data_IF_710516367519
#
_entry.id   IF_710516367519
#
_cell.length_a   1.000
_cell.length_b   1.000
_cell.length_c   1.000
_cell.angle_alpha   90.00
_cell.angle_beta   90.00
_cell.angle_gamma   90.00
#
_symmetry.space_group_name_H-M   'P 1'
#
loop_
_entity.id
_entity.type
_entity.pdbx_description
1 polymer ?
#
# COMPACT_ATOMS: atom_id res chain seq x y z
N UNK A 1 -12.68 1.75 7.98
CA UNK A 1 -13.08 0.38 6.84
C UNK A 1 -13.86 1.21 5.98
N UNK A 2 -13.43 1.39 4.54
CA UNK A 2 -14.41 1.94 3.67
C UNK A 2 -14.57 1.00 2.65
N UNK A 3 -16.01 1.17 2.27
CA UNK A 3 -16.88 -0.44 1.07
C UNK A 3 -18.06 0.73 0.56
N UNK A 4 -17.95 0.24 -0.66
CA UNK A 4 -18.86 0.84 -1.69
C UNK A 4 -19.07 2.30 -1.24
N UNK A 5 -18.27 3.16 -1.32
CA UNK A 5 -18.40 4.67 -0.78
C UNK A 5 -18.39 5.34 0.34
N UNK A 6 -18.92 4.05 1.14
CA UNK A 6 -19.21 3.91 2.54
C UNK A 6 -18.24 3.78 4.00
N UNK A 7 -18.48 4.21 4.80
CA UNK A 7 -18.01 3.89 6.17
C UNK A 7 -18.73 2.95 7.04
N UNK A 8 -17.80 1.64 6.09
CA UNK A 8 -18.57 -0.06 6.51
C UNK A 8 -18.07 0.23 8.46
N UNK A 9 -17.02 -0.01 8.94
CA UNK A 9 -16.44 0.10 10.24
C UNK A 9 -15.58 0.95 10.49
N UNK A 10 -15.53 0.89 12.16
CA UNK A 10 -14.33 1.86 12.81
C UNK A 10 -13.87 1.06 13.78
N UNK A 11 -12.85 1.36 14.48
CA UNK A 11 -12.27 0.80 16.07
C UNK A 11 -12.03 -0.93 15.20
N UNK A 12 -11.36 -1.07 14.48
CA UNK A 12 -11.47 -2.43 13.58
C UNK A 12 -9.79 -2.76 14.15
N UNK A 13 -9.90 -4.08 14.79
CA UNK A 13 -8.78 -4.82 15.12
C UNK A 13 -8.09 -5.80 13.63
N UNK A 14 -6.77 -4.84 13.02
CA UNK A 14 -6.22 -5.73 11.94
C UNK A 14 -5.22 -6.71 12.41
N UNK A 15 -4.91 -7.31 11.20
CA UNK A 15 -3.54 -8.37 11.45
C UNK A 15 -2.27 -7.37 11.14
N UNK A 16 -1.45 -7.52 11.85
CA UNK A 16 0.16 -7.42 11.73
C UNK A 16 0.90 -8.11 11.37
N UNK A 17 1.92 -7.34 10.17
CA UNK A 17 2.99 -8.42 9.60
C UNK A 17 3.69 -9.23 10.40
N UNK A 18 3.75 -9.88 10.37
CA UNK A 18 4.96 -10.84 10.43
C UNK A 18 6.70 -10.37 10.26
N UNK A 19 6.71 -9.65 9.32
CA UNK A 19 7.77 -8.96 8.77
C UNK A 19 8.57 -7.86 9.12
N UNK A 20 9.84 -8.61 9.54
CA UNK A 20 10.95 -8.40 10.91
C UNK A 20 11.75 -7.28 9.45
N UNK A 21 11.68 -7.13 7.94
CA UNK A 21 12.37 -6.28 7.10
C UNK A 21 11.79 -5.04 7.39
N UNK A 22 10.53 -4.73 7.72
CA UNK A 22 10.44 -3.18 7.80
C UNK A 22 10.99 -2.54 9.02
N UNK A 23 11.07 -1.03 8.43
CA UNK A 23 12.07 -0.03 9.02
C UNK A 23 11.87 0.07 10.90
N UNK A 24 12.80 -0.02 11.84
CA UNK A 24 11.99 0.11 13.01
C UNK A 24 11.42 1.35 13.33
N UNK A 25 11.50 2.11 12.83
CA UNK A 25 10.68 3.59 12.88
C UNK A 25 9.01 3.00 12.56
N UNK A 26 8.75 2.04 12.22
CA UNK A 26 7.81 2.17 11.95
C UNK A 26 6.26 1.45 13.28
N UNK A 27 5.56 2.29 13.65
CA UNK A 27 4.67 1.77 14.74
C UNK A 27 3.61 0.77 14.28
N UNK A 28 2.60 0.52 15.10
CA UNK A 28 1.73 -0.83 15.18
C UNK A 28 0.80 -0.18 14.14
N UNK A 29 0.25 0.93 13.31
CA UNK A 29 -0.12 1.38 12.79
C UNK A 29 -0.23 0.80 11.00
N UNK A 30 1.67 1.33 11.01
CA UNK A 30 1.90 0.54 10.20
C UNK A 30 2.39 -0.69 9.62
N UNK A 31 2.21 -1.45 10.85
CA UNK A 31 2.41 -3.00 11.20
C UNK A 31 0.89 -3.65 10.75
N UNK A 32 0.23 -2.88 10.77
CA UNK A 32 -1.58 -3.16 10.51
C UNK A 32 -2.07 -3.11 9.29
N UNK A 33 -1.04 -1.81 8.48
CA UNK A 33 -1.64 -1.33 7.44
C UNK A 33 -0.84 -2.58 6.39
N UNK A 34 -0.01 -2.75 6.71
CA UNK A 34 0.84 -3.84 6.06
C UNK A 34 0.77 -5.34 6.17
N UNK A 35 -0.20 -5.71 8.01
CA UNK A 35 -0.47 -6.58 7.68
C UNK A 35 -1.96 -6.91 6.90
N UNK A 36 -2.90 -5.57 7.26
CA UNK A 36 -4.02 -5.92 6.45
C UNK A 36 -3.94 -6.19 4.96
N UNK A 37 -2.53 -5.44 4.09
CA UNK A 37 -2.45 -5.27 2.89
C UNK A 37 -1.73 -6.57 2.44
N UNK A 38 -1.16 -7.20 3.22
CA UNK A 38 -0.71 -8.68 2.88
C UNK A 38 -1.94 -10.02 2.82
N UNK A 39 -3.00 -9.53 3.69
CA UNK A 39 -3.93 -10.64 3.25
C UNK A 39 -4.92 -10.20 2.50
N UNK A 40 -4.93 -9.59 2.22
CA UNK A 40 -6.27 -8.78 1.27
C UNK A 40 -5.48 -7.71 0.15
N UNK A 41 -6.62 -7.74 -0.83
CA UNK A 41 -6.38 -6.66 -1.96
C UNK A 41 -6.61 -5.17 -1.48
N UNK A 42 -6.63 -4.52 -0.25
CA UNK A 42 -7.00 -3.26 0.56
C UNK A 42 -5.80 -2.70 0.27
N UNK A 43 -6.49 -1.51 -0.31
CA UNK A 43 -5.45 -0.27 -0.29
C UNK A 43 -5.59 0.36 0.99
N UNK A 44 -4.35 0.49 1.86
CA UNK A 44 -4.52 0.91 3.68
C UNK A 44 -3.98 1.97 3.13
N UNK A 45 -4.18 3.53 3.59
CA UNK A 45 -4.11 4.71 3.74
C UNK A 45 -3.41 4.91 5.26
N UNK A 46 -2.45 5.15 5.60
CA UNK A 46 -1.77 5.40 7.28
C UNK A 46 -1.18 6.91 7.40
N UNK A 47 -1.46 7.63 8.32
CA UNK A 47 -0.70 8.30 8.52
C UNK A 47 0.04 8.50 9.81
N UNK A 48 1.57 8.91 10.23
CA UNK A 48 2.14 8.03 10.69
C UNK A 48 2.00 9.61 12.11
N UNK A 49 1.58 8.87 13.35
CA UNK A 49 1.90 9.91 14.59
C UNK A 49 2.74 10.48 15.04
N UNK A 50 3.73 10.20 14.77
CA UNK A 50 5.08 11.08 15.29
C UNK A 50 5.64 11.98 14.20
N UNK A 51 5.45 11.89 12.84
CA UNK A 51 6.10 12.81 11.97
C UNK A 51 5.27 13.01 10.66
N UNK A 52 3.63 12.76 11.10
CA UNK A 52 2.55 12.84 10.33
C UNK A 52 3.13 13.29 8.78
N UNK A 53 3.89 11.68 8.44
CA UNK A 53 4.27 11.21 6.81
C UNK A 53 2.95 10.18 6.34
N UNK A 54 2.54 10.25 5.50
CA UNK A 54 1.53 9.59 5.08
C UNK A 54 1.94 8.60 3.95
N UNK A 55 1.62 7.16 4.17
CA UNK A 55 2.20 6.47 3.43
C UNK A 55 0.80 5.30 3.19
N UNK A 56 1.12 4.56 1.97
CA UNK A 56 0.37 3.61 1.45
C UNK A 56 0.70 2.49 1.29
N UNK A 57 -0.33 1.25 1.88
CA UNK A 57 0.31 0.06 2.12
C UNK A 57 -0.69 -0.70 0.72
N UNK A 58 -0.32 -1.18 0.26
CA UNK A 58 -1.11 -2.35 -0.82
C UNK A 58 0.06 -3.44 -0.82
N UNK A 59 -0.93 -4.76 -1.68
CA UNK A 59 -0.05 -6.30 -2.15
C UNK A 59 1.29 -6.41 -1.25
N UNK A 60 0.95 -6.28 0.08
CA UNK A 60 2.27 -6.62 1.05
C UNK A 60 3.27 -5.87 0.44
N UNK A 61 3.32 -4.43 0.10
CA UNK A 61 4.40 -3.19 0.21
C UNK A 61 3.51 -2.20 0.90
N UNK A 62 4.70 -1.36 1.28
CA UNK A 62 4.52 0.10 1.93
C UNK A 62 5.29 1.30 0.97
N UNK A 63 4.59 2.23 0.55
CA UNK A 63 5.47 3.26 0.02
C UNK A 63 5.19 4.44 0.63
N UNK A 64 6.36 5.26 1.24
CA UNK A 64 6.23 6.76 2.39
C UNK A 64 5.95 7.84 1.58
N UNK A 65 5.87 8.65 2.03
CA UNK A 65 6.19 10.33 2.28
C UNK A 65 5.38 11.10 0.73
N UNK A 66 3.90 10.56 1.10
CA UNK A 66 3.14 11.08 0.23
C UNK A 66 2.49 12.27 0.74
N UNK A 67 2.60 13.73 0.01
CA UNK A 67 1.63 14.82 0.08
C UNK A 67 0.15 14.84 -0.79
N UNK A 68 -0.85 15.87 0.02
CA UNK A 68 -1.95 15.70 -0.86
C UNK A 68 -2.22 15.33 -2.32
N UNK A 69 -1.55 16.39 -2.83
CA UNK A 69 -1.34 15.78 -4.39
C UNK A 69 -1.06 14.42 -4.77
N UNK A 70 -0.26 13.82 -4.64
CA UNK A 70 0.72 12.64 -5.09
C UNK A 70 -0.45 11.30 -4.42
N UNK A 71 -1.11 11.90 -3.26
CA UNK A 71 -1.91 11.04 -2.63
C UNK A 71 -3.12 10.89 -3.50
N UNK A 72 -3.59 11.93 -3.51
CA UNK A 72 -4.76 11.58 -4.28
C UNK A 72 -4.88 10.82 -5.85
N UNK A 73 -3.70 11.39 -6.29
CA UNK A 73 -3.37 11.00 -7.58
C UNK A 73 -3.18 9.49 -7.28
N UNK A 74 -2.51 8.83 -6.80
CA UNK A 74 -2.38 7.40 -6.60
C UNK A 74 -3.91 6.62 -6.23
N UNK A 75 -4.64 7.54 -5.61
CA UNK A 75 -5.90 6.81 -4.96
C UNK A 75 -6.72 6.75 -5.67
N UNK A 76 -6.98 7.98 -7.11
CA UNK A 76 -7.62 8.09 -7.87
C UNK A 76 -7.33 6.64 -9.04
N UNK A 77 -5.97 6.75 -9.15
CA UNK A 77 -5.48 5.55 -10.11
C UNK A 77 -5.56 4.16 -9.35
N UNK A 78 -5.52 3.72 -8.33
CA UNK A 78 -5.59 2.43 -7.40
C UNK A 78 -7.27 2.25 -7.36
N UNK A 79 -7.90 2.74 -6.93
CA UNK A 79 -9.36 3.22 -6.65
C UNK A 79 -10.07 2.92 -8.05
N UNK A 80 -10.10 3.57 -8.92
CA UNK A 80 -10.74 4.08 -9.97
C UNK A 80 -10.29 3.09 -11.62
N UNK A 81 -9.12 2.71 -11.67
CA UNK A 81 -8.95 2.27 -12.75
C UNK A 81 -8.22 3.70 -13.46
N UNK A 82 -7.27 3.46 -14.54
CA UNK A 82 -7.60 4.39 -15.79
C UNK A 82 -8.69 3.46 -16.72
N UNK A 83 -9.82 4.72 -16.91
CA UNK A 83 -10.36 4.37 -17.84
C UNK A 83 -9.61 4.53 -19.08
N UNK A 84 -8.75 3.45 -19.88
CA UNK A 84 -8.53 3.34 -21.35
C UNK A 84 -10.19 3.84 -22.27
N UNK A 85 -9.77 4.54 -23.23
CA UNK A 85 -10.96 4.85 -23.80
C UNK A 85 -12.27 3.91 -24.64
N UNK A 86 -11.92 3.04 -24.29
CA UNK A 86 -12.55 1.77 -25.22
C UNK A 86 -13.64 1.46 -23.98
N UNK A 87 -13.58 1.83 -22.81
CA UNK A 87 -14.61 0.96 -21.62
C UNK A 87 -14.09 -0.24 -20.96
N UNK A 88 -13.10 -0.99 -21.45
CA UNK A 88 -12.63 -2.37 -20.56
C UNK A 88 -11.77 -1.44 -19.61
N UNK A 89 -12.60 -1.86 -18.55
CA UNK A 89 -11.96 -2.25 -17.03
C UNK A 89 -11.08 -3.04 -17.36
N UNK A 90 -9.58 -2.66 -17.13
CA UNK A 90 -8.19 -3.22 -16.95
C UNK A 90 -8.46 -3.57 -15.48
N UNK A 91 -8.82 -4.93 -15.12
CA UNK A 91 -8.40 -5.42 -13.69
C UNK A 91 -6.92 -4.96 -13.55
N UNK A 92 -6.75 -4.53 -13.12
CA UNK A 92 -4.72 -4.49 -13.16
C UNK A 92 -4.34 -5.45 -12.05
N UNK A 93 -4.60 -6.69 -12.36
CA UNK A 93 -3.42 -7.51 -12.31
C UNK A 93 -1.91 -7.47 -12.72
N UNK A 94 -0.99 -7.17 -11.84
CA UNK A 94 0.28 -7.20 -11.63
C UNK A 94 1.12 -7.46 -12.76
N UNK A 95 2.02 -5.92 -12.58
CA UNK A 95 2.49 -5.68 -13.18
C UNK A 95 3.78 -5.11 -12.96
N UNK A 96 4.35 -4.95 -11.60
CA UNK A 96 5.74 -4.48 -10.79
C UNK A 96 6.10 -5.58 -9.68
N UNK A 97 6.54 -6.78 -10.12
CA UNK A 97 7.57 -7.59 -9.73
C UNK A 97 8.77 -7.93 -10.42
N UNK A 98 9.94 -6.83 -10.90
CA UNK A 98 11.03 -7.11 -11.59
C UNK A 98 12.29 -5.94 -11.19
N UNK A 99 12.52 -5.50 -10.49
CA UNK A 99 13.83 -4.52 -10.20
C UNK A 99 14.79 -5.22 -8.78
N UNK A 100 14.53 -5.82 -7.87
CA UNK A 100 15.21 -5.79 -6.68
C UNK A 100 16.01 -7.60 -6.67
N UNK A 101 16.12 -7.84 -7.70
CA UNK A 101 17.19 -8.99 -7.69
C UNK A 101 18.23 -9.09 -8.91
N UNK A 102 18.46 -8.04 -9.29
CA UNK A 102 19.77 -7.92 -9.88
C UNK A 102 21.05 -7.41 -9.03
N UNK A 103 20.74 -7.23 -8.03
CA UNK A 103 21.94 -6.64 -7.09
C UNK A 103 22.95 -7.12 -6.32
N UNK A 104 22.35 -8.41 -5.94
CA UNK A 104 23.09 -9.59 -5.23
C UNK A 104 24.03 -10.30 -5.89
N UNK A 105 24.03 -10.24 -7.39
CA UNK A 105 25.21 -11.47 -8.24
C UNK A 105 26.17 -10.42 -8.39
N UNK A 106 26.38 -9.46 -8.04
CA UNK A 106 28.01 -8.58 -8.28
C UNK A 106 28.69 -8.39 -7.47
N UNK A 107 28.32 -8.91 -5.98
CA UNK A 107 29.39 -9.00 -5.01
C UNK A 107 30.00 -10.26 -4.44
N UNK A 108 29.56 -11.42 -5.50
CA UNK A 108 30.14 -12.61 -5.05
C UNK A 108 31.33 -13.25 -6.23
N UNK A 109 32.20 -12.09 -6.66
CA UNK A 109 32.97 -12.34 -8.06
C UNK A 109 34.38 -11.65 -7.61
#
# INVERSE_FOLDING_TARGET
VIRYGRIYAAGCILPLTENNDISREMGTRHRAALGMSENSDAIVVVVSEETGTISIADNGTISRGYNSLNLRKTLEKLLLGSEDENGKRRFLFFKTRDKKDRRRKNEKK
#
